data_IF_975530552622
#
_entry.id   IF_975530552622
#
_cell.length_a   1.000
_cell.length_b   1.000
_cell.length_c   1.000
_cell.angle_alpha   90.00
_cell.angle_beta   90.00
_cell.angle_gamma   90.00
#
_symmetry.space_group_name_H-M   'P 1'
#
loop_
_entity.id
_entity.type
_entity.pdbx_description
1 polymer ?
#
# COMPACT_ATOMS: atom_id res chain seq x y z
N UNK A 1 6.52 19.63 -23.94
CA UNK A 1 7.84 19.01 -24.59
C UNK A 1 7.93 17.81 -24.72
N UNK A 2 9.08 17.37 -25.72
CA UNK A 2 8.77 16.00 -26.31
C UNK A 2 9.53 15.01 -24.97
N UNK A 3 9.66 13.95 -24.68
CA UNK A 3 10.04 12.59 -24.48
C UNK A 3 11.00 11.72 -24.59
N UNK A 4 12.21 12.20 -24.48
CA UNK A 4 13.51 11.37 -24.90
C UNK A 4 14.51 10.96 -23.97
N UNK A 5 15.48 9.98 -23.82
CA UNK A 5 16.15 9.48 -23.41
C UNK A 5 17.41 10.54 -22.77
N UNK A 6 17.44 10.49 -21.78
CA UNK A 6 18.62 11.44 -21.11
C UNK A 6 19.48 10.56 -19.91
N UNK A 7 20.79 10.40 -20.54
CA UNK A 7 21.68 9.78 -18.93
C UNK A 7 21.60 11.25 -17.91
N UNK A 8 21.08 10.09 -17.04
CA UNK A 8 20.80 10.65 -15.49
C UNK A 8 21.39 9.48 -14.57
N UNK A 9 22.04 10.26 -13.83
CA UNK A 9 22.26 9.90 -12.21
C UNK A 9 21.28 9.64 -10.92
N UNK A 10 21.13 8.79 -10.98
CA UNK A 10 20.03 8.73 -10.06
C UNK A 10 20.44 8.70 -8.35
N UNK A 11 20.57 9.92 -7.60
CA UNK A 11 21.22 10.52 -6.25
C UNK A 11 20.65 9.41 -5.32
N UNK A 12 21.65 9.38 -4.42
CA UNK A 12 21.30 8.59 -3.17
C UNK A 12 20.54 9.47 -2.56
N UNK A 13 19.33 9.46 -1.60
CA UNK A 13 18.64 10.58 -0.81
C UNK A 13 18.66 10.25 0.45
N UNK A 14 19.53 9.07 0.71
CA UNK A 14 19.97 8.88 1.98
C UNK A 14 18.92 7.94 2.82
N UNK A 15 18.87 6.91 2.49
CA UNK A 15 17.46 5.86 2.61
C UNK A 15 18.11 5.57 4.53
N UNK A 16 17.14 6.01 5.63
CA UNK A 16 17.07 5.33 6.72
C UNK A 16 16.96 4.09 6.99
N UNK A 17 17.98 3.71 7.79
CA UNK A 17 18.27 2.39 8.57
C UNK A 17 16.79 1.94 8.79
N UNK A 18 16.66 2.10 9.89
CA UNK A 18 15.60 2.17 10.92
C UNK A 18 14.18 2.32 9.80
N UNK A 19 13.10 1.81 10.48
CA UNK A 19 11.85 2.26 10.15
C UNK A 19 11.57 3.98 11.47
N UNK A 20 10.71 4.37 11.28
CA UNK A 20 10.39 5.13 12.07
C UNK A 20 9.04 4.93 12.68
N UNK A 21 9.45 4.68 14.36
CA UNK A 21 8.62 4.50 15.27
C UNK A 21 7.29 5.99 15.08
N UNK A 22 6.12 4.96 15.05
CA UNK A 22 4.76 5.87 15.15
C UNK A 22 4.08 5.75 16.57
N UNK A 23 4.71 7.37 17.28
CA UNK A 23 4.66 7.56 18.70
C UNK A 23 3.09 7.03 19.43
N UNK A 24 3.01 6.86 20.54
CA UNK A 24 1.96 6.32 21.36
C UNK A 24 0.54 6.99 21.58
N UNK A 25 0.92 8.76 21.18
CA UNK A 25 -0.27 9.12 21.26
C UNK A 25 -1.05 9.65 20.09
N UNK A 26 -0.72 9.17 19.05
CA UNK A 26 -0.85 9.00 17.84
C UNK A 26 -1.65 7.50 17.94
N UNK A 27 -1.37 6.57 18.37
CA UNK A 27 -1.63 5.28 18.42
C UNK A 27 -3.17 5.54 18.98
N UNK A 28 -3.07 6.44 20.05
CA UNK A 28 -4.31 6.37 21.32
C UNK A 28 -5.46 7.70 20.50
N UNK A 29 -4.81 8.40 19.53
CA UNK A 29 -5.95 9.21 18.60
C UNK A 29 -6.46 8.58 18.44
N UNK A 30 -5.77 7.49 17.18
CA UNK A 30 -6.57 7.03 16.04
C UNK A 30 -8.04 5.80 16.78
N UNK A 31 -7.34 5.07 18.13
CA UNK A 31 -7.99 4.08 18.10
C UNK A 31 -9.62 4.93 19.12
N UNK A 32 -9.47 6.37 19.85
CA UNK A 32 -10.42 6.95 20.42
C UNK A 32 -11.13 7.42 19.12
N UNK A 33 -10.64 8.10 18.38
CA UNK A 33 -11.55 8.47 16.71
C UNK A 33 -12.09 7.49 16.02
N UNK A 34 -11.54 6.15 15.92
CA UNK A 34 -12.33 4.61 15.87
C UNK A 34 -13.56 4.66 16.66
N UNK A 35 -12.92 4.74 17.51
CA UNK A 35 -14.07 4.40 18.39
C UNK A 35 -15.20 5.30 18.72
N UNK A 36 -15.09 6.69 18.46
CA UNK A 36 -16.44 7.56 18.38
C UNK A 36 -17.10 7.43 16.99
N UNK A 37 -16.20 7.20 16.28
CA UNK A 37 -16.78 7.04 15.04
C UNK A 37 -17.78 6.01 15.06
N UNK A 38 -17.21 4.97 15.32
CA UNK A 38 -18.14 3.39 14.82
C UNK A 38 -19.83 3.68 16.44
N UNK A 39 -19.90 4.37 17.03
CA UNK A 39 -21.10 4.57 17.70
C UNK A 39 -21.45 3.43 17.97
N UNK A 40 -20.72 2.47 18.56
CA UNK A 40 -21.29 1.85 19.01
C UNK A 40 -20.70 1.00 20.64
N UNK A 41 -21.08 0.24 21.37
CA UNK A 41 -20.41 -0.38 23.03
C UNK A 41 -19.23 -0.89 22.66
N UNK A 42 -18.64 -1.63 21.72
CA UNK A 42 -17.67 -2.08 21.44
C UNK A 42 -17.10 -2.19 19.95
N UNK A 43 -16.16 -1.46 19.48
CA UNK A 43 -15.72 -1.69 18.18
C UNK A 43 -14.76 -3.12 18.27
N UNK A 44 -14.99 -4.42 17.36
CA UNK A 44 -14.01 -5.03 17.47
C UNK A 44 -13.43 -5.19 15.76
N UNK A 45 -12.16 -5.38 16.21
CA UNK A 45 -11.48 -4.78 14.40
C UNK A 45 -10.68 -6.39 14.35
N UNK A 46 -11.03 -7.15 13.43
CA UNK A 46 -10.28 -8.42 12.90
C UNK A 46 -9.09 -7.87 12.63
N UNK A 47 -8.04 -9.20 12.29
CA UNK A 47 -7.09 -9.36 12.00
C UNK A 47 -6.02 -11.18 12.00
N UNK A 48 -5.83 -11.52 10.93
CA UNK A 48 -4.79 -12.44 10.52
C UNK A 48 -3.42 -12.15 9.76
N UNK A 49 -2.90 -13.04 10.02
CA UNK A 49 -1.53 -12.61 8.83
C UNK A 49 -2.10 -11.82 6.95
N UNK A 50 -3.08 -12.29 6.58
CA UNK A 50 -2.86 -11.17 5.52
C UNK A 50 -3.62 -10.15 5.84
N UNK A 51 -4.41 -9.85 6.65
CA UNK A 51 -5.67 -8.66 6.77
C UNK A 51 -4.91 -8.14 8.27
N UNK A 52 -3.51 -7.92 8.00
CA UNK A 52 -3.65 -6.99 9.03
C UNK A 52 -3.50 -5.86 9.48
N UNK A 53 -3.84 -4.70 8.23
CA UNK A 53 -3.62 -2.99 8.04
C UNK A 53 -4.51 -2.74 8.93
N UNK A 54 -5.73 -2.88 9.35
CA UNK A 54 -6.38 -2.21 10.43
C UNK A 54 -5.92 -2.34 11.35
N UNK A 55 -5.66 -3.43 12.25
CA UNK A 55 -4.84 -3.24 13.62
C UNK A 55 -3.76 -2.34 13.68
N UNK A 56 -2.76 -3.34 13.15
CA UNK A 56 -1.43 -2.14 12.59
C UNK A 56 -1.71 -0.56 12.73
N UNK A 57 -2.41 -0.26 11.98
CA UNK A 57 -2.89 1.60 11.99
C UNK A 57 -3.31 2.13 13.44
N UNK A 58 -3.66 1.12 13.94
CA UNK A 58 -4.68 1.03 15.10
C UNK A 58 -3.59 0.76 16.58
N UNK A 59 -2.32 -0.17 15.98
CA UNK A 59 -2.24 -0.28 17.58
C UNK A 59 -0.71 -0.55 16.83
N UNK A 60 0.31 -0.92 16.09
CA UNK A 60 1.23 -1.24 15.65
C UNK A 60 1.47 -2.75 15.91
N UNK A 61 0.39 -3.62 16.22
CA UNK A 61 0.67 -4.71 15.78
C UNK A 61 0.38 -5.67 15.24
N UNK A 62 0.93 -6.39 14.69
CA UNK A 62 1.20 -7.49 13.79
C UNK A 62 1.03 -9.10 14.41
N UNK A 63 0.04 -9.58 14.39
CA UNK A 63 -0.16 -10.43 14.32
C UNK A 63 0.68 -12.00 14.10
N UNK A 64 1.54 -11.79 13.12
CA UNK A 64 2.18 -12.78 12.10
C UNK A 64 1.65 -13.76 11.72
N UNK A 65 1.51 -15.11 12.67
CA UNK A 65 0.95 -16.45 12.06
C UNK A 65 -0.54 -16.75 12.26
N UNK A 66 -1.00 -15.80 13.51
CA UNK A 66 -2.32 -16.39 14.33
C UNK A 66 -2.90 -14.99 14.18
N UNK A 67 -4.35 -15.33 14.85
CA UNK A 67 -5.78 -14.35 14.31
C UNK A 67 -5.63 -13.50 15.67
N UNK A 68 -5.84 -12.25 15.35
CA UNK A 68 -6.05 -11.54 16.75
C UNK A 68 -7.02 -10.62 16.57
N UNK A 69 -8.11 -9.96 17.68
CA UNK A 69 -9.12 -9.08 18.22
C UNK A 69 -8.41 -7.80 18.63
N UNK A 70 -8.47 -6.68 18.45
CA UNK A 70 -8.45 -5.45 18.53
C UNK A 70 -9.68 -4.61 19.17
N UNK A 71 -9.87 -5.25 20.52
CA UNK A 71 -11.74 -4.42 21.19
C UNK A 71 -11.01 -3.22 21.88
N UNK A 72 -11.76 -2.19 21.17
CA UNK A 72 -12.06 -0.77 21.71
C UNK A 72 -13.24 -1.15 22.51
N UNK A 73 -13.52 -0.29 23.67
CA UNK A 73 -15.04 -0.44 24.71
C UNK A 73 -14.75 0.69 25.70
N UNK A 74 -16.11 0.99 26.43
CA UNK A 74 -16.49 2.28 26.90
C UNK A 74 -14.96 2.71 28.17
N UNK A 75 -14.98 3.98 28.81
CA UNK A 75 -14.00 4.05 29.24
C UNK A 75 -12.36 4.23 28.94
N UNK A 76 -12.49 4.18 27.54
CA UNK A 76 -10.66 4.02 27.39
C UNK A 76 -10.66 2.71 27.11
N UNK A 77 -11.21 1.57 27.21
CA UNK A 77 -11.08 -0.05 27.51
C UNK A 77 -10.52 -0.30 26.15
N UNK A 78 -9.66 -1.11 26.18
CA UNK A 78 -8.45 -1.30 25.10
C UNK A 78 -8.33 -3.03 25.60
N UNK A 79 -8.40 -3.90 24.82
CA UNK A 79 -8.08 -5.15 24.93
C UNK A 79 -7.53 -5.93 23.50
N UNK A 80 -6.49 -6.19 23.69
CA UNK A 80 -6.11 -7.48 22.21
C UNK A 80 -5.43 -8.65 22.61
N UNK A 81 -6.56 -9.35 21.66
CA UNK A 81 -6.73 -10.58 21.95
C UNK A 81 -6.17 -11.57 21.12
N UNK A 82 -5.50 -12.48 21.77
CA UNK A 82 -4.40 -13.17 20.75
C UNK A 82 -4.63 -14.85 21.22
N UNK A 83 -3.54 -15.40 20.54
CA UNK A 83 -3.32 -16.55 20.61
C UNK A 83 -2.04 -16.95 21.13
N UNK A 84 -1.56 -18.22 21.61
CA UNK A 84 -0.34 -18.79 22.47
C UNK A 84 0.72 -17.80 21.78
N UNK A 85 1.35 -18.02 20.11
CA UNK A 85 2.26 -16.99 20.13
C UNK A 85 2.30 -15.61 19.96
N UNK A 86 0.84 -15.29 19.97
CA UNK A 86 1.11 -13.42 20.22
C UNK A 86 1.07 -12.99 21.78
N UNK A 87 0.38 -13.50 21.72
CA UNK A 87 0.72 -13.60 23.71
C UNK A 87 2.23 -13.33 24.09
N UNK A 88 3.05 -13.57 23.79
CA UNK A 88 4.84 -13.39 23.73
C UNK A 88 5.32 -12.07 23.05
N UNK A 89 4.62 -11.71 21.95
CA UNK A 89 4.66 -10.93 20.98
C UNK A 89 3.75 -9.28 20.95
N UNK A 90 2.41 -9.64 21.55
CA UNK A 90 1.50 -8.31 21.78
C UNK A 90 2.61 -7.26 22.80
N UNK A 91 3.68 -7.73 23.54
CA UNK A 91 3.93 -6.21 24.23
C UNK A 91 5.04 -5.36 23.09
N UNK A 92 5.32 -5.85 22.05
CA UNK A 92 5.66 -4.76 20.96
C UNK A 92 4.67 -3.51 20.35
N UNK A 93 3.31 -4.09 20.58
CA UNK A 93 2.20 -2.64 20.01
C UNK A 93 2.71 -1.13 20.39
N UNK A 94 2.53 -0.91 19.49
CA UNK A 94 2.71 0.77 19.79
C UNK A 94 1.76 1.07 21.04
N UNK A 95 0.19 0.78 20.97
CA UNK A 95 -0.55 1.39 21.71
C UNK A 95 -0.48 1.05 22.99
N UNK A 96 -0.53 2.04 23.61
CA UNK A 96 -0.06 1.78 25.29
C UNK A 96 -1.65 1.78 25.90
N UNK A 97 -1.30 0.87 27.05
CA UNK A 97 -2.48 0.51 27.81
C UNK A 97 -3.24 -0.91 27.64
N UNK A 98 -2.89 -1.39 26.38
CA UNK A 98 -3.56 -2.03 26.09
C UNK A 98 -3.40 -3.51 27.17
N UNK A 99 -4.65 -3.77 27.47
CA UNK A 99 -4.96 -5.37 28.25
C UNK A 99 -4.58 -6.15 27.44
N UNK A 100 -3.60 -7.45 27.28
CA UNK A 100 -3.53 -8.97 26.82
C UNK A 100 -4.19 -9.77 26.92
N UNK A 101 -5.73 -10.24 26.33
CA UNK A 101 -6.19 -11.30 26.65
C UNK A 101 -5.99 -12.70 25.99
N UNK A 102 -5.25 -14.02 26.59
CA UNK A 102 -5.05 -15.17 25.58
C UNK A 102 -6.03 -15.53 24.92
N UNK A 103 -6.69 -16.34 23.88
CA UNK A 103 -7.86 -17.17 23.63
C UNK A 103 -7.31 -18.28 22.53
N UNK A 104 -6.95 -19.31 23.25
CA UNK A 104 -6.08 -20.46 22.77
C UNK A 104 -6.69 -21.03 20.93
N UNK A 105 -8.09 -20.87 21.19
CA UNK A 105 -8.87 -20.95 19.92
C UNK A 105 -8.40 -20.20 18.64
N UNK A 106 -7.81 -19.09 18.95
CA UNK A 106 -6.82 -18.08 17.85
C UNK A 106 -5.80 -18.28 17.23
N UNK A 107 -4.57 -19.68 18.28
CA UNK A 107 -3.32 -20.34 18.01
C UNK A 107 -3.61 -21.11 16.93
N UNK A 108 -2.50 -21.64 16.31
CA UNK A 108 -1.54 -22.54 14.89
C UNK A 108 -2.83 -23.88 15.83
N UNK A 109 -3.40 -24.52 14.76
CA UNK A 109 -4.05 -25.89 14.91
C UNK A 109 -2.74 -26.72 15.84
N UNK A 110 -3.36 -27.58 16.43
CA UNK A 110 -2.77 -28.71 17.41
C UNK A 110 -1.96 -28.33 18.46
N UNK A 111 -1.45 -26.70 18.65
CA UNK A 111 -1.04 -26.35 19.76
C UNK A 111 -2.04 -26.20 21.29
N UNK A 112 -1.41 -25.87 22.60
CA UNK A 112 -1.79 -25.82 23.73
C UNK A 112 -3.50 -25.75 23.83
N UNK A 113 -4.52 -26.19 24.37
CA UNK A 113 -5.54 -25.18 24.40
C UNK A 113 -6.25 -25.66 26.08
N UNK A 114 -5.24 -25.51 27.04
CA UNK A 114 -5.71 -25.92 28.35
C UNK A 114 -6.11 -25.22 28.86
N UNK A 115 -5.69 -23.83 28.71
CA UNK A 115 -6.05 -22.57 29.66
C UNK A 115 -7.00 -21.55 29.64
N UNK A 116 -7.04 -21.22 27.75
CA UNK A 116 -7.87 -20.52 27.44
C UNK A 116 -8.78 -20.83 26.28
N UNK A 117 -9.13 -22.20 25.89
CA UNK A 117 -9.89 -22.38 24.56
C UNK A 117 -10.73 -21.91 24.31
N UNK A 118 -11.62 -21.41 25.03
CA UNK A 118 -12.82 -20.76 24.92
C UNK A 118 -13.06 -19.01 24.25
N UNK A 119 -12.70 -18.56 23.31
CA UNK A 119 -13.06 -17.05 22.98
C UNK A 119 -14.27 -16.28 23.46
N UNK A 120 -15.31 -17.66 23.16
CA UNK A 120 -16.44 -16.47 23.81
C UNK A 120 -16.42 -16.00 25.49
N UNK A 121 -15.89 -17.39 26.31
CA UNK A 121 -15.40 -16.74 27.50
C UNK A 121 -14.80 -15.10 27.52
N UNK A 122 -13.49 -15.31 26.89
CA UNK A 122 -12.50 -14.12 26.77
C UNK A 122 -13.02 -12.65 26.39
N UNK A 123 -14.23 -12.72 25.46
CA UNK A 123 -14.67 -11.97 25.07
C UNK A 123 -15.64 -11.43 25.94
N UNK A 124 -16.58 -12.30 26.74
CA UNK A 124 -16.75 -11.35 27.88
C UNK A 124 -16.14 -11.16 29.20
N UNK A 125 -15.07 -11.73 29.91
CA UNK A 125 -14.38 -11.59 30.33
C UNK A 125 -13.53 -10.17 29.82
N UNK A 126 -13.44 -9.76 28.71
CA UNK A 126 -13.13 -8.45 28.45
C UNK A 126 -14.37 -7.11 28.30
N UNK A 127 -15.22 -7.82 28.81
CA UNK A 127 -16.43 -7.29 29.09
C UNK A 127 -17.85 -6.96 27.93
N UNK A 128 -18.06 -7.43 26.68
CA UNK A 128 -18.55 -7.58 26.17
C UNK A 128 -19.96 -8.23 26.67
N UNK A 129 -21.39 -7.90 26.74
CA UNK A 129 -21.95 -8.78 27.00
C UNK A 129 -23.75 -8.21 26.50
N UNK A 130 -24.66 -9.25 27.07
CA UNK A 130 -26.23 -9.07 25.97
C UNK A 130 -26.47 -7.29 26.24
N UNK A 131 -27.53 -7.29 25.57
CA UNK A 131 -27.73 -5.80 25.05
C UNK A 131 -27.24 -5.15 25.02
N UNK A 132 -25.81 -5.17 24.42
CA UNK A 132 -24.50 -4.45 23.68
C UNK A 132 -24.20 -4.06 22.46
N UNK A 133 -24.15 -3.17 21.60
CA UNK A 133 -23.87 -2.83 20.50
C UNK A 133 -22.25 -3.56 19.84
N UNK A 134 -22.11 -4.15 19.04
CA UNK A 134 -20.75 -4.55 18.69
C UNK A 134 -20.57 -3.99 17.28
N UNK A 135 -19.84 -2.90 16.60
CA UNK A 135 -19.19 -2.62 15.61
C UNK A 135 -17.95 -3.91 15.15
N UNK A 136 -17.98 -4.45 13.94
CA UNK A 136 -17.41 -5.74 13.80
C UNK A 136 -16.51 -4.47 12.31
N UNK A 137 -14.90 -4.23 11.84
CA UNK A 137 -14.38 -3.77 11.43
C UNK A 137 -13.95 -5.22 11.04
N UNK A 138 -13.98 -5.31 9.41
CA UNK A 138 -13.13 -6.17 8.67
C UNK A 138 -12.07 -5.92 7.85
N UNK A 139 -11.63 -6.70 6.81
CA UNK A 139 -10.77 -6.51 5.46
C UNK A 139 -10.77 -5.65 4.75
N UNK A 140 -12.41 -5.31 4.25
CA UNK A 140 -12.92 -4.95 2.68
C UNK A 140 -14.07 -4.20 3.24
N UNK A 141 -14.13 -3.19 2.83
CA UNK A 141 -15.21 -2.03 2.23
C UNK A 141 -16.08 -2.64 1.44
N UNK A 142 -17.09 -2.60 1.69
CA UNK A 142 -18.45 -3.24 0.45
C UNK A 142 -18.86 -1.09 -0.29
N UNK A 143 -19.11 -1.32 -1.36
CA UNK A 143 -19.57 0.06 -2.28
C UNK A 143 -21.05 -0.54 -2.10
N UNK A 144 -22.01 0.46 -1.94
CA UNK A 144 -23.50 0.18 -1.29
C UNK A 144 -24.44 -0.57 -2.97
N UNK A 145 -23.59 -0.45 -4.08
CA UNK A 145 -23.66 -1.21 -5.06
C UNK A 145 -23.35 -3.27 -5.17
N UNK A 146 -22.72 -3.25 -4.20
CA UNK A 146 -21.89 -4.57 -3.83
C UNK A 146 -22.87 -5.37 -2.92
N UNK A 147 -23.50 -4.63 -1.76
CA UNK A 147 -24.10 -5.47 -0.89
C UNK A 147 -25.38 -3.94 -0.05
N UNK A 148 -26.57 -4.74 -0.42
CA UNK A 148 -27.52 -3.72 -0.57
C UNK A 148 -28.95 -4.97 0.15
N UNK A 149 -28.10 -5.35 1.48
CA UNK A 149 -29.04 -6.15 2.14
C UNK A 149 -29.72 -5.21 3.62
N UNK A 150 -30.40 -5.91 4.14
CA UNK A 150 -30.70 -5.04 5.55
C UNK A 150 -29.84 -5.56 6.79
N UNK A 151 -29.41 -6.73 6.59
CA UNK A 151 -28.14 -7.39 7.21
C UNK A 151 -27.00 -6.72 6.59
N UNK A 152 -25.89 -6.59 8.33
CA UNK A 152 -24.60 -5.74 7.98
C UNK A 152 -23.60 -6.96 7.23
N UNK A 153 -22.87 -6.18 5.60
CA UNK A 153 -22.22 -7.06 4.93
C UNK A 153 -20.76 -6.91 5.82
N UNK A 154 -20.08 -8.09 6.72
CA UNK A 154 -19.00 -8.51 7.49
C UNK A 154 -18.45 -9.26 7.31
N UNK A 155 -17.32 -8.34 6.82
CA UNK A 155 -15.82 -9.13 6.04
C UNK A 155 -14.92 -9.26 7.23
N UNK A 156 -15.62 -10.26 7.97
CA UNK A 156 -14.46 -11.42 8.99
C UNK A 156 -15.07 -12.98 9.23
N UNK A 157 -14.30 -13.50 9.33
CA UNK A 157 -14.73 -14.93 9.64
C UNK A 157 -16.22 -15.24 10.14
N UNK A 158 -16.97 -15.91 9.73
CA UNK A 158 -18.44 -16.06 10.34
C UNK A 158 -18.50 -17.06 11.60
N UNK A 159 -17.81 -17.70 12.53
CA UNK A 159 -17.76 -17.68 13.57
C UNK A 159 -17.59 -16.96 14.54
N UNK A 160 -16.78 -15.78 13.98
CA UNK A 160 -16.54 -14.77 14.27
C UNK A 160 -17.86 -13.87 14.83
N UNK A 161 -18.54 -13.40 13.96
CA UNK A 161 -19.75 -12.60 13.86
C UNK A 161 -20.53 -13.22 14.12
N UNK A 162 -21.15 -14.54 14.48
CA UNK A 162 -21.78 -15.52 15.20
C UNK A 162 -21.61 -15.79 16.55
N UNK A 163 -20.43 -15.89 17.00
CA UNK A 163 -20.10 -15.64 17.89
C UNK A 163 -20.43 -14.21 19.11
N UNK A 164 -20.07 -13.45 18.45
CA UNK A 164 -20.19 -11.84 19.00
C UNK A 164 -21.67 -11.37 19.16
N UNK A 165 -22.58 -12.19 18.20
CA UNK A 165 -23.85 -11.69 18.03
C UNK A 165 -25.01 -12.55 19.11
N UNK A 166 -24.24 -13.45 19.41
CA UNK A 166 -24.77 -14.36 20.54
C UNK A 166 -24.55 -14.47 22.29
N UNK A 167 -23.05 -13.53 21.91
CA UNK A 167 -23.18 -12.77 23.31
C UNK A 167 -23.69 -11.28 23.82
N UNK A 168 -23.51 -10.27 22.42
CA UNK A 168 -24.91 -9.55 22.49
C UNK A 168 -25.92 -9.44 22.58
N UNK A 169 -26.45 -10.82 21.97
CA UNK A 169 -28.32 -10.81 22.59
C UNK A 169 -29.09 -10.81 21.20
N UNK A 170 -27.88 -11.01 20.06
CA UNK A 170 -28.48 -11.32 18.93
C UNK A 170 -27.98 -11.02 17.31
N UNK A 171 -27.89 -11.57 16.11
CA UNK A 171 -27.23 -10.48 14.69
C UNK A 171 -27.45 -9.23 14.67
N UNK A 172 -28.76 -8.48 15.28
CA UNK A 172 -29.22 -6.94 15.34
C UNK A 172 -28.04 -6.62 15.83
N UNK A 173 -27.47 -6.60 17.10
CA UNK A 173 -26.68 -6.16 17.54
C UNK A 173 -25.29 -6.16 17.06
N UNK A 174 -25.13 -6.74 16.30
CA UNK A 174 -23.51 -6.65 15.57
C UNK A 174 -24.30 -5.20 14.37
N UNK A 175 -22.83 -4.54 13.64
CA UNK A 175 -22.63 -3.29 13.17
C UNK A 175 -21.60 -3.52 11.92
N UNK A 176 -21.54 -3.06 11.03
CA UNK A 176 -20.26 -3.45 9.73
C UNK A 176 -19.65 -2.24 10.47
N UNK A 177 -18.78 -2.03 11.04
CA UNK A 177 -17.27 -0.79 11.34
C UNK A 177 -16.61 -0.57 10.49
N UNK A 178 -16.39 -1.71 9.35
CA UNK A 178 -15.07 -1.41 7.95
C UNK A 178 -15.48 -0.32 7.63
N UNK A 179 -16.10 1.23 7.70
CA UNK A 179 -16.25 2.05 6.97
C UNK A 179 -15.77 3.09 7.69
N UNK A 180 -15.58 3.08 8.92
CA UNK A 180 -14.73 3.66 10.10
C UNK A 180 -13.61 3.57 9.59
N UNK A 181 -12.79 2.68 9.01
CA UNK A 181 -11.48 2.61 8.41
C UNK A 181 -10.64 2.73 7.28
N UNK A 182 -11.75 2.00 6.47
CA UNK A 182 -11.71 2.12 5.00
C UNK A 182 -12.71 2.70 4.29
N UNK A 183 -14.01 3.23 4.59
CA UNK A 183 -14.24 4.18 3.82
C UNK A 183 -13.54 5.00 2.69
N UNK A 184 -13.95 5.24 1.29
CA UNK A 184 -12.71 5.88 0.12
C UNK A 184 -12.40 7.25 0.94
N UNK A 185 -13.31 7.94 1.25
CA UNK A 185 -13.14 9.65 1.48
C UNK A 185 -13.02 9.69 3.03
N UNK A 186 -14.25 9.10 3.59
CA UNK A 186 -13.78 9.28 5.12
C UNK A 186 -13.48 8.28 6.35
N UNK A 187 -12.93 7.11 5.95
CA UNK A 187 -12.35 6.42 6.29
C UNK A 187 -11.19 6.80 6.84
N UNK A 188 -10.38 6.87 8.36
CA UNK A 188 -9.37 6.95 9.21
C UNK A 188 -7.74 6.62 8.36
N UNK A 189 -8.45 5.51 7.58
CA UNK A 189 -7.06 5.60 6.68
C UNK A 189 -6.84 5.78 5.24
N UNK A 190 -7.77 6.56 4.53
CA UNK A 190 -8.00 7.11 3.49
C UNK A 190 -6.94 8.12 3.43
N UNK A 191 -7.00 8.92 4.49
CA UNK A 191 -5.75 9.72 5.14
C UNK A 191 -4.62 9.53 5.61
N UNK A 192 -3.33 10.37 6.15
CA UNK A 192 -2.38 9.83 6.68
C UNK A 192 -1.58 10.91 7.48
N UNK A 193 -1.03 11.03 8.72
CA UNK A 193 -1.07 12.26 9.51
C UNK A 193 1.01 12.46 9.57
N UNK A 194 1.71 13.03 9.80
CA UNK A 194 3.16 13.44 9.44
C UNK A 194 4.18 12.11 9.77
N UNK A 195 3.49 11.26 10.96
CA UNK A 195 4.49 10.01 11.30
C UNK A 195 4.12 8.70 10.42
N UNK A 196 2.76 8.92 9.89
CA UNK A 196 2.47 7.97 9.31
C UNK A 196 3.32 7.90 8.07
N UNK A 197 3.27 9.75 7.37
CA UNK A 197 4.52 9.71 5.86
C UNK A 197 5.55 9.04 6.58
N UNK A 198 6.03 9.64 7.12
CA UNK A 198 7.63 9.15 7.65
C UNK A 198 7.75 7.51 7.53
N UNK A 199 7.15 6.95 8.36
CA UNK A 199 6.56 5.43 7.73
C UNK A 199 6.92 4.91 6.61
N UNK A 200 5.76 5.53 5.58
CA UNK A 200 5.20 5.16 4.30
C UNK A 200 6.71 5.71 3.05
N UNK A 201 7.43 6.69 3.64
CA UNK A 201 8.28 6.89 3.40
C UNK A 201 9.65 6.28 3.07
N UNK A 202 9.91 5.84 4.43
CA UNK A 202 10.54 4.51 4.92
C UNK A 202 10.35 3.55 3.81
N UNK A 203 9.17 2.46 3.98
CA UNK A 203 8.42 1.84 2.82
C UNK A 203 8.94 2.05 1.77
N UNK A 204 8.03 3.02 1.18
CA UNK A 204 8.26 3.37 -0.70
C UNK A 204 9.70 3.41 -1.16
N UNK A 205 10.51 3.95 -0.09
CA UNK A 205 11.95 3.99 -0.21
C UNK A 205 13.27 3.00 -0.39
N UNK A 206 12.87 2.35 0.62
CA UNK A 206 13.43 1.17 0.25
C UNK A 206 12.77 -0.10 -0.80
N UNK A 207 11.74 -0.14 -0.95
CA UNK A 207 11.00 -0.58 -1.80
C UNK A 207 11.81 -0.09 -3.41
N UNK A 208 11.42 0.90 -3.54
CA UNK A 208 12.07 1.38 -4.45
C UNK A 208 13.27 1.04 -4.58
N UNK A 209 14.23 1.35 -4.13
CA UNK A 209 15.52 1.06 -3.78
C UNK A 209 15.93 -0.21 -4.17
N UNK A 210 15.27 -1.15 -3.41
CA UNK A 210 15.38 -2.78 -3.97
C UNK A 210 14.86 -2.97 -5.31
N UNK A 211 13.63 -2.63 -5.92
CA UNK A 211 13.59 -2.86 -7.66
C UNK A 211 14.64 -2.35 -8.18
N UNK A 212 15.21 -1.45 -8.13
CA UNK A 212 16.93 -0.42 -8.66
C UNK A 212 17.92 -1.07 -8.59
N UNK A 213 17.64 -2.07 -7.35
CA UNK A 213 19.37 -3.35 -7.33
C UNK A 213 18.69 -4.32 -8.20
N UNK A 214 17.80 -4.92 -8.26
CA UNK A 214 16.95 -5.87 -8.79
C UNK A 214 17.25 -5.33 -10.76
N UNK A 215 16.85 -4.58 -11.07
CA UNK A 215 16.82 -3.81 -12.37
C UNK A 215 18.02 -3.69 -12.78
N UNK A 216 19.31 -2.81 -12.05
CA UNK A 216 20.79 -2.34 -12.71
C UNK A 216 21.65 -3.44 -12.25
N UNK A 217 20.90 -4.28 -11.56
CA UNK A 217 21.84 -5.91 -11.18
C UNK A 217 21.50 -6.51 -12.55
N UNK A 218 20.07 -6.68 -13.39
CA UNK A 218 19.85 -7.81 -14.04
C UNK A 218 20.98 -7.62 -15.11
N UNK A 219 21.02 -8.89 -15.99
CA UNK A 219 22.37 -9.22 -17.02
C UNK A 219 21.32 -10.30 -17.75
N UNK A 220 22.12 -10.27 -19.28
CA UNK A 220 21.78 -11.60 -19.99
C UNK A 220 22.27 -12.75 -18.98
N UNK A 221 21.67 -13.92 -19.10
CA UNK A 221 22.05 -15.27 -18.34
C UNK A 221 22.05 -15.52 -16.75
N UNK A 222 21.43 -14.10 -16.17
CA UNK A 222 20.62 -14.68 -15.01
C UNK A 222 19.53 -15.18 -14.77
N UNK A 223 19.05 -16.25 -13.99
CA UNK A 223 17.87 -16.62 -13.78
C UNK A 223 16.87 -15.10 -12.99
N UNK A 224 15.55 -15.53 -13.20
CA UNK A 224 14.74 -14.47 -12.59
C UNK A 224 14.73 -14.46 -10.79
N UNK A 225 15.68 -15.97 -9.99
CA UNK A 225 15.77 -15.87 -9.01
C UNK A 225 17.31 -15.04 -8.49
N UNK A 226 18.38 -15.24 -9.55
CA UNK A 226 19.53 -14.40 -8.99
C UNK A 226 19.37 -13.11 -9.01
N UNK A 227 18.59 -12.25 -10.47
CA UNK A 227 17.88 -11.65 -10.28
C UNK A 227 17.55 -10.71 -8.92
N UNK A 228 16.22 -11.62 -8.72
CA UNK A 228 15.46 -11.08 -7.27
C UNK A 228 16.75 -11.20 -6.09
N UNK A 229 17.31 -11.95 -6.23
CA UNK A 229 17.91 -11.79 -4.76
C UNK A 229 19.24 -10.66 -4.97
N UNK A 230 19.27 -9.61 -5.60
CA UNK A 230 19.65 -8.49 -5.54
C UNK A 230 19.26 -7.82 -5.10
N UNK A 231 17.96 -7.96 -4.41
CA UNK A 231 17.07 -6.50 -3.66
C UNK A 231 17.42 -6.57 -2.55
N UNK A 232 18.43 -6.95 -1.82
CA UNK A 232 18.77 -6.86 -0.53
C UNK A 232 17.94 -6.48 0.85
N UNK A 233 16.80 -7.53 0.62
CA UNK A 233 16.15 -7.97 1.64
C UNK A 233 16.54 -8.02 3.18
N UNK A 234 16.27 -7.03 4.32
CA UNK A 234 16.68 -7.11 5.24
C UNK A 234 15.49 -7.77 6.38
N UNK A 235 14.43 -8.44 6.09
CA UNK A 235 13.40 -8.53 6.92
C UNK A 235 12.47 -7.51 7.41
N UNK A 236 12.74 -6.56 6.16
CA UNK A 236 10.98 -5.85 5.69
C UNK A 236 9.61 -6.24 5.70
N UNK A 237 8.46 -5.83 6.49
CA UNK A 237 7.40 -6.50 6.18
C UNK A 237 6.95 -6.36 4.93
N UNK A 238 6.73 -7.38 4.21
CA UNK A 238 6.05 -7.50 3.09
C UNK A 238 4.58 -7.20 2.68
N UNK A 239 4.23 -5.90 2.25
CA UNK A 239 2.65 -6.18 2.03
C UNK A 239 2.03 -7.24 0.82
N UNK A 240 3.59 -7.34 -0.20
CA UNK A 240 3.07 -8.32 -1.15
C UNK A 240 4.23 -9.57 -1.43
N UNK A 241 4.02 -10.35 -1.77
CA UNK A 241 5.18 -11.14 -2.45
C UNK A 241 6.35 -10.49 -3.30
N UNK A 242 7.07 -10.70 -3.15
CA UNK A 242 8.20 -10.21 -4.61
C UNK A 242 8.06 -11.00 -5.93
N UNK A 243 7.77 -10.06 -6.77
CA UNK A 243 7.68 -10.30 -7.86
C UNK A 243 8.42 -10.37 -9.08
N UNK A 244 9.21 -11.25 -9.92
CA UNK A 244 10.21 -10.94 -10.90
C UNK A 244 9.94 -11.65 -11.89
N UNK A 245 9.75 -11.34 -13.32
CA UNK A 245 8.73 -12.31 -14.60
C UNK A 245 9.99 -11.62 -15.55
N UNK A 246 10.12 -12.63 -16.20
CA UNK A 246 10.96 -12.28 -17.70
C UNK A 246 9.98 -13.15 -18.91
N UNK A 247 9.84 -12.82 -20.38
CA UNK A 247 9.12 -13.16 -21.34
C UNK A 247 9.60 -12.86 -22.77
N UNK A 248 9.08 -13.68 -23.59
CA UNK A 248 8.94 -13.27 -24.95
C UNK A 248 7.88 -13.32 -25.53
N UNK A 249 8.09 -13.42 -26.92
CA UNK A 249 6.45 -13.56 -27.97
C UNK A 249 5.76 -14.82 -27.40
N UNK A 250 6.84 -15.67 -27.15
CA UNK A 250 6.11 -17.20 -26.69
C UNK A 250 5.41 -17.73 -25.49
N UNK A 251 6.52 -16.84 -24.83
CA UNK A 251 5.81 -16.75 -23.02
C UNK A 251 6.04 -15.71 -22.32
N UNK A 252 4.45 -15.03 -22.92
CA UNK A 252 4.47 -13.84 -22.35
C UNK A 252 4.79 -13.17 -20.61
N UNK A 253 5.56 -12.23 -20.71
CA UNK A 253 5.36 -11.51 -19.27
C UNK A 253 3.84 -11.73 -18.24
N UNK A 254 3.85 -12.05 -17.32
CA UNK A 254 3.08 -12.15 -16.24
C UNK A 254 3.30 -11.79 -15.18
N UNK A 255 3.18 -10.04 -14.68
CA UNK A 255 3.42 -9.49 -14.11
C UNK A 255 3.33 -9.83 -12.32
N UNK A 256 2.69 -10.56 -12.10
CA UNK A 256 2.19 -10.93 -10.59
C UNK A 256 2.98 -12.60 -10.17
N UNK A 257 3.83 -12.25 -11.10
CA UNK A 257 4.05 -13.88 -10.92
C UNK A 257 5.72 -14.09 -10.15
N UNK A 258 6.27 -14.88 -9.02
CA UNK A 258 7.27 -15.03 -8.46
C UNK A 258 8.16 -15.62 -9.09
N UNK A 259 9.76 -14.81 -9.12
CA UNK A 259 10.78 -15.35 -9.48
C UNK A 259 10.93 -16.67 -10.12
N UNK A 260 11.52 -17.17 -10.70
CA UNK A 260 11.36 -18.36 -11.18
C UNK A 260 12.74 -18.86 -11.67
N UNK A 261 13.11 -20.17 -12.54
CA UNK A 261 14.21 -20.58 -12.42
C UNK A 261 14.76 -19.78 -14.56
N UNK A 262 13.41 -18.95 -15.00
CA UNK A 262 13.57 -18.87 -16.42
C UNK A 262 15.16 -17.78 -16.77
N UNK A 263 15.67 -17.78 -17.48
CA UNK A 263 17.08 -17.66 -17.93
C UNK A 263 16.93 -16.03 -18.88
N UNK A 264 17.01 -15.18 -18.07
CA UNK A 264 16.72 -13.38 -18.91
C UNK A 264 17.26 -13.64 -20.14
N UNK A 265 17.22 -13.26 -21.44
CA UNK A 265 17.56 -12.64 -22.81
C UNK A 265 17.27 -12.06 -23.40
N UNK A 266 18.30 -11.27 -24.07
CA UNK A 266 18.47 -9.83 -24.94
C UNK A 266 17.02 -10.42 -26.21
N UNK A 267 15.99 -9.09 -25.22
CA UNK A 267 14.75 -8.86 -26.25
C UNK A 267 13.91 -9.50 -25.46
N UNK A 268 13.82 -10.48 -24.20
CA UNK A 268 12.84 -10.39 -23.18
C UNK A 268 12.19 -9.04 -23.09
N UNK A 269 10.85 -8.90 -22.48
CA UNK A 269 10.63 -8.01 -21.73
C UNK A 269 10.15 -8.71 -20.36
N UNK A 270 10.72 -7.72 -18.86
CA UNK A 270 11.14 -7.82 -17.82
C UNK A 270 10.36 -6.94 -17.09
N UNK A 271 9.77 -7.54 -16.13
CA UNK A 271 8.95 -6.71 -14.78
C UNK A 271 9.58 -7.21 -13.29
N UNK A 272 9.64 -6.19 -12.25
CA UNK A 272 9.71 -6.24 -11.45
C UNK A 272 8.96 -5.50 -10.23
N UNK A 273 8.16 -6.07 -9.20
CA UNK A 273 7.87 -5.49 -8.08
C UNK A 273 7.99 -6.03 -6.88
N UNK A 274 8.09 -4.58 -5.85
CA UNK A 274 8.42 -5.09 -4.57
C UNK A 274 7.40 -3.89 -3.46
N UNK A 275 7.15 -4.54 -2.58
CA UNK A 275 5.99 -4.04 -1.69
C UNK A 275 6.58 -4.59 -0.29
N UNK A 276 6.64 -3.46 0.66
CA UNK A 276 6.94 -3.06 1.93
C UNK A 276 5.26 -2.51 1.99
N UNK A 277 5.26 -2.79 3.74
CA UNK A 277 4.13 -2.09 4.30
C UNK A 277 4.38 -0.16 4.00
N UNK A 278 3.45 0.50 3.75
CA UNK A 278 3.02 1.67 3.12
C UNK A 278 3.95 2.36 1.85
N UNK A 279 4.45 1.27 0.55
CA UNK A 279 4.49 1.27 -0.50
C UNK A 279 5.08 0.23 -1.21
N UNK A 280 4.83 0.27 -2.26
CA UNK A 280 4.87 -0.64 -3.53
C UNK A 280 5.70 0.01 -4.48
N UNK A 281 6.91 -0.95 -4.79
CA UNK A 281 7.44 0.05 -6.48
C UNK A 281 8.10 -1.23 -7.27
N UNK A 282 6.98 -0.77 -8.54
CA UNK A 282 7.58 -1.92 -9.75
C UNK A 282 7.80 -0.81 -10.62
N UNK A 283 8.65 -1.67 -11.56
CA UNK A 283 9.27 -1.05 -12.82
C UNK A 283 9.08 -2.59 -13.94
N UNK A 284 9.43 -1.91 -15.35
CA UNK A 284 9.41 -3.04 -16.06
C UNK A 284 9.72 -2.25 -17.56
N UNK A 285 10.87 -3.01 -18.12
CA UNK A 285 11.04 -2.79 -19.54
C UNK A 285 11.52 -4.09 -20.35
N UNK A 286 12.45 -3.39 -21.25
CA UNK A 286 12.88 -4.92 -22.13
C UNK A 286 14.58 -4.92 -21.56
N UNK A 287 15.23 -6.20 -21.98
CA UNK A 287 16.31 -6.82 -22.09
C UNK A 287 17.39 -6.51 -23.28
N UNK A 288 17.61 -5.48 -23.54
CA UNK A 288 18.21 -4.96 -24.49
C UNK A 288 18.88 -3.34 -23.75
N UNK A 289 19.72 -2.69 -24.83
CA UNK A 289 20.10 -1.94 -24.97
C UNK A 289 20.10 -0.56 -25.19
N UNK A 290 19.27 -0.50 -26.60
CA UNK A 290 18.04 -0.37 -27.32
C UNK A 290 17.50 -1.08 -28.24
N UNK A 291 16.18 -0.60 -28.42
CA UNK A 291 15.02 -1.13 -29.39
C UNK A 291 13.90 0.31 -30.01
N UNK A 292 14.02 0.78 -30.99
CA UNK A 292 13.11 1.83 -31.43
C UNK A 292 11.88 1.56 -31.40
N UNK A 293 11.16 0.28 -32.09
CA UNK A 293 9.46 0.57 -31.90
C UNK A 293 9.37 0.46 -30.43
N UNK A 294 10.02 -0.32 -29.48
CA UNK A 294 9.70 -0.11 -27.75
C UNK A 294 10.13 1.19 -27.06
N UNK A 295 11.18 1.69 -27.58
CA UNK A 295 11.09 3.53 -27.24
C UNK A 295 10.12 3.88 -27.92
N UNK A 296 9.46 4.00 -28.76
CA UNK A 296 8.13 4.99 -29.29
C UNK A 296 6.97 4.37 -28.14
N UNK A 297 7.06 3.14 -28.00
CA UNK A 297 5.66 2.43 -27.12
C UNK A 297 6.24 3.33 -25.96
N UNK A 298 6.98 2.89 -25.15
CA UNK A 298 7.50 3.80 -23.60
C UNK A 298 7.96 4.80 -23.87
N UNK A 299 7.88 5.99 -24.31
CA UNK A 299 7.62 7.42 -24.65
C UNK A 299 6.13 7.76 -24.52
N UNK A 300 5.08 7.03 -25.36
CA UNK A 300 3.65 6.97 -25.41
C UNK A 300 3.21 7.05 -23.95
N UNK A 301 3.86 5.73 -23.40
CA UNK A 301 3.30 5.39 -21.74
C UNK A 301 3.82 6.34 -21.26
N UNK A 302 5.12 6.96 -20.66
CA UNK A 302 5.65 8.02 -20.10
C UNK A 302 5.07 9.08 -20.03
N UNK A 303 3.88 9.54 -21.15
CA UNK A 303 3.10 10.82 -21.74
C UNK A 303 2.15 10.55 -20.81
N UNK A 304 1.45 9.10 -20.72
CA UNK A 304 0.17 9.21 -19.10
C UNK A 304 1.05 9.06 -17.87
N UNK A 305 2.12 8.65 -17.61
CA UNK A 305 2.98 9.31 -15.79
C UNK A 305 2.53 10.47 -16.04
N UNK A 306 3.12 11.01 -16.82
CA UNK A 306 3.73 12.76 -16.76
C UNK A 306 2.07 13.27 -16.70
N UNK A 307 1.37 12.80 -17.44
CA UNK A 307 -0.47 13.66 -17.61
C UNK A 307 -0.82 13.21 -16.00
N UNK A 308 -0.41 12.13 -15.41
CA UNK A 308 -1.03 11.97 -13.98
C UNK A 308 -0.68 12.99 -12.73
N UNK A 309 0.72 12.90 -12.72
CA UNK A 309 1.52 14.40 -12.03
C UNK A 309 0.81 15.57 -12.24
N UNK A 310 0.68 15.79 -13.67
CA UNK A 310 0.37 17.28 -13.98
C UNK A 310 -1.22 17.38 -13.22
N UNK A 311 -1.71 16.47 -14.07
CA UNK A 311 -3.15 16.69 -13.45
C UNK A 311 -3.61 16.74 -12.06
N UNK A 312 -3.23 15.68 -11.53
CA UNK A 312 -3.45 15.30 -9.83
C UNK A 312 -2.76 16.68 -8.51
N UNK A 313 -3.84 16.77 -8.10
CA UNK A 313 -3.77 17.57 -7.11
C UNK A 313 -4.67 18.06 -6.03
N UNK A 314 -4.93 18.65 -4.89
CA UNK A 314 -5.50 18.82 -3.77
C UNK A 314 -6.76 19.46 -4.28
N UNK A 315 -8.28 19.19 -4.07
CA UNK A 315 -9.23 19.14 -4.43
C UNK A 315 -9.79 18.73 -6.18
N UNK A 316 -8.64 17.96 -6.49
CA UNK A 316 -9.15 17.69 -8.49
C UNK A 316 -9.82 16.65 -7.94
N UNK A 317 -10.77 16.64 -8.79
CA UNK A 317 -11.22 15.03 -8.85
C UNK A 317 -11.16 14.58 -9.45
N UNK A 318 -10.80 12.50 -9.03
CA UNK A 318 -10.10 11.28 -9.31
C UNK A 318 -10.84 11.23 -10.83
N UNK A 319 -11.67 11.50 -11.28
CA UNK A 319 -12.28 11.70 -12.71
C UNK A 319 -11.73 12.44 -13.76
N UNK A 320 -11.09 13.39 -13.25
CA UNK A 320 -10.29 14.37 -14.09
C UNK A 320 -8.96 14.04 -13.95
N UNK A 321 -8.18 13.33 -13.20
CA UNK A 321 -7.02 12.68 -13.71
C UNK A 321 -7.26 11.70 -14.50
N UNK A 322 -8.28 10.11 -13.92
CA UNK A 322 -8.25 9.20 -14.90
C UNK A 322 -8.73 10.09 -16.41
N UNK A 323 -9.29 10.89 -16.86
CA UNK A 323 -9.45 11.39 -18.34
C UNK A 323 -8.45 11.86 -18.81
N UNK A 324 -7.42 12.68 -17.58
CA UNK A 324 -6.13 12.87 -18.07
C UNK A 324 -5.13 11.90 -18.68
N UNK A 325 -4.71 11.02 -17.91
CA UNK A 325 -4.30 9.48 -18.18
C UNK A 325 -4.67 8.91 -19.62
N UNK A 326 -6.07 8.68 -19.63
CA UNK A 326 -6.55 7.98 -20.80
C UNK A 326 -6.39 8.58 -21.75
N UNK A 327 -6.11 10.04 -22.33
CA UNK A 327 -6.33 10.82 -23.55
C UNK A 327 -5.08 11.09 -23.46
N UNK A 328 -3.70 11.12 -22.21
CA UNK A 328 -2.60 10.64 -22.64
C UNK A 328 -1.55 9.43 -23.69
N UNK A 329 -2.45 8.69 -22.89
CA UNK A 329 -2.13 6.75 -23.41
C UNK A 329 -2.74 6.82 -24.24
N UNK A 330 -3.84 7.52 -25.01
CA UNK A 330 -5.14 7.31 -25.90
C UNK A 330 -3.86 7.36 -27.27
N UNK A 331 -3.21 8.62 -27.52
CA UNK A 331 -2.53 9.11 -28.16
C UNK A 331 -1.13 8.29 -28.85
N UNK A 332 -1.24 7.71 -28.03
CA UNK A 332 -0.21 6.09 -28.28
C UNK A 332 -0.87 4.94 -28.24
N UNK A 333 -2.00 5.07 -28.56
CA UNK A 333 -2.71 3.71 -29.20
C UNK A 333 -2.50 3.01 -27.45
N UNK A 334 -2.53 3.36 -26.47
CA UNK A 334 -2.24 2.48 -25.21
C UNK A 334 -3.95 2.76 -24.12
N UNK A 335 -3.88 2.40 -23.54
CA UNK A 335 -4.77 2.53 -22.43
C UNK A 335 -4.11 1.87 -20.97
N UNK A 336 -4.76 1.91 -19.74
CA UNK A 336 -4.52 1.84 -18.80
C UNK A 336 -5.42 0.64 -18.40
N UNK A 337 -4.79 -0.85 -17.96
CA UNK A 337 -5.25 -1.86 -18.19
C UNK A 337 -6.44 -2.31 -16.51
N UNK A 338 -5.85 -1.31 -15.39
CA UNK A 338 -6.27 -0.83 -14.22
C UNK A 338 -6.72 0.01 -13.96
N UNK A 339 -7.44 0.80 -13.05
CA UNK A 339 -7.24 2.43 -12.41
C UNK A 339 -5.86 3.09 -12.53
N UNK A 340 -5.95 3.95 -13.46
CA UNK A 340 -4.39 4.04 -13.00
C UNK A 340 -4.15 5.32 -11.64
N UNK A 341 -3.91 4.30 -10.27
CA UNK A 341 -3.08 4.55 -9.75
C UNK A 341 -4.32 4.27 -8.17
N UNK A 342 -4.33 4.40 -7.04
CA UNK A 342 -4.99 4.04 -6.24
C UNK A 342 -4.34 4.24 -4.66
N UNK A 343 -5.13 4.38 -3.94
CA UNK A 343 -4.86 4.27 -2.28
C UNK A 343 -4.47 3.30 -1.67
N UNK A 344 -3.16 3.54 -0.92
CA UNK A 344 -2.34 2.77 -0.21
C UNK A 344 -1.85 2.84 1.69
N UNK A 345 -1.73 1.72 1.92
CA UNK A 345 -1.63 1.83 3.13
C UNK A 345 -0.72 0.69 3.98
N UNK A 346 -0.79 0.20 4.99
CA UNK A 346 0.07 -1.43 5.18
C UNK A 346 -0.55 -2.14 4.02
N UNK A 347 -1.71 -2.57 3.86
CA UNK A 347 -2.17 -3.16 2.88
C UNK A 347 -1.33 -2.35 1.11
N UNK A 348 -1.46 -3.09 0.16
CA UNK A 348 -0.93 -2.49 -0.94
C UNK A 348 -2.15 -1.50 -1.44
N UNK A 349 -3.19 -2.29 -1.45
CA UNK A 349 -4.56 -1.79 -2.31
C UNK A 349 -6.06 -1.63 -1.27
N UNK A 350 -6.10 0.42 -0.82
CA UNK A 350 -7.19 0.16 -0.17
C UNK A 350 -8.66 0.72 -0.94
N UNK A 351 -8.62 1.59 -1.82
CA UNK A 351 -9.60 2.28 -2.80
C UNK A 351 -8.94 2.97 -4.12
N UNK A 352 -9.30 3.49 -4.91
CA UNK A 352 -9.42 4.47 -5.65
C UNK A 352 -10.28 5.10 -6.02
N UNK A 353 -9.98 6.87 -6.30
CA UNK A 353 -10.89 7.83 -6.39
C UNK A 353 -10.66 7.88 -8.17
N UNK A 354 -9.38 7.21 -9.02
CA UNK A 354 -9.28 7.53 -10.22
C UNK A 354 -9.83 6.47 -10.95
N UNK A 355 -11.17 6.92 -11.34
CA UNK A 355 -11.90 5.79 -12.20
C UNK A 355 -12.57 6.53 -13.09
N UNK A 356 -13.55 6.58 -13.97
CA UNK A 356 -14.54 6.98 -14.68
C UNK A 356 -15.48 7.78 -13.76
N UNK A 357 -15.52 9.50 -14.20
CA UNK A 357 -16.46 10.21 -14.09
C UNK A 357 -16.45 10.23 -12.23
N UNK A 358 -15.26 9.73 -11.61
CA UNK A 358 -15.58 10.19 -10.28
C UNK A 358 -15.68 11.22 -9.83
N UNK A 359 -16.33 12.09 -9.04
CA UNK A 359 -16.58 13.07 -8.18
C UNK A 359 -15.69 13.10 -7.13
N UNK A 360 -15.00 11.88 -6.18
CA UNK A 360 -14.29 11.92 -5.05
C UNK A 360 -13.02 12.83 -5.67
N UNK A 361 -12.92 13.78 -4.46
CA UNK A 361 -11.70 14.68 -4.74
C UNK A 361 -10.48 14.24 -4.03
N UNK A 362 -9.22 14.41 -4.32
CA UNK A 362 -8.19 14.65 -3.94
C UNK A 362 -8.15 15.41 -2.71
N UNK A 363 -7.44 14.66 -1.21
CA UNK A 363 -7.20 15.70 -0.08
C UNK A 363 -6.07 15.25 0.21
N UNK A 364 -5.77 16.53 0.99
CA UNK A 364 -4.15 16.57 2.01
C UNK A 364 -4.13 15.21 3.02
N UNK A 365 -3.38 14.82 2.74
CA UNK A 365 -2.90 13.52 3.82
C UNK A 365 -3.31 11.95 2.87
N UNK A 366 -3.88 11.94 1.48
CA UNK A 366 -4.02 11.20 0.82
C UNK A 366 -2.92 10.24 0.12
N UNK A 367 -2.62 8.84 0.58
CA UNK A 367 -1.34 8.28 -0.13
C UNK A 367 -1.71 7.79 -1.09
N UNK A 368 -0.72 7.51 -2.07
CA UNK A 368 -1.31 7.31 -3.66
C UNK A 368 -0.05 6.28 -4.01
N UNK A 369 -0.60 4.97 -4.82
CA UNK A 369 0.41 4.28 -5.48
C UNK A 369 0.30 4.76 -7.02
N UNK A 370 1.20 5.80 -8.11
CA UNK A 370 0.79 5.88 -9.57
C UNK A 370 0.95 5.09 -9.98
N UNK A 371 -0.29 3.70 -9.92
CA UNK A 371 0.38 2.25 -10.90
C UNK A 371 -0.75 2.71 -12.00
N UNK A 372 -0.06 2.50 -13.91
CA UNK A 372 -0.01 2.84 -15.20
C UNK A 372 0.43 1.28 -15.29
N UNK A 373 -0.53 0.30 -15.75
CA UNK A 373 -0.47 -0.72 -16.32
C UNK A 373 -1.21 -0.74 -18.13
N UNK A 374 0.45 -0.02 -19.24
CA UNK A 374 -0.43 0.05 -20.70
C UNK A 374 -0.60 -1.47 -21.36
N UNK A 375 -1.80 -1.19 -21.86
CA UNK A 375 -2.28 -2.29 -22.71
C UNK A 375 -2.99 -1.53 -23.77
N UNK A 376 -2.70 -2.29 -25.13
CA UNK A 376 -2.10 -3.49 -25.38
C UNK A 376 -0.67 -3.60 -25.41
N UNK A 377 0.03 -4.52 -24.90
CA UNK A 377 1.44 -4.25 -25.36
C UNK A 377 1.79 -6.04 -26.44
N UNK A 378 2.75 -5.52 -27.13
CA UNK A 378 3.34 -6.35 -28.03
C UNK A 378 3.96 -7.60 -27.72
N UNK A 379 3.39 -8.67 -27.61
CA UNK A 379 3.58 -10.16 -26.98
C UNK A 379 5.12 -10.07 -26.92
N UNK A 380 5.43 -10.36 -25.34
CA UNK A 380 7.11 -10.46 -24.76
C UNK A 380 7.64 -8.91 -24.77
N UNK A 381 6.56 -7.80 -24.64
CA UNK A 381 7.09 -6.72 -24.05
C UNK A 381 6.19 -6.35 -22.80
N UNK A 382 7.09 -5.37 -22.04
CA UNK A 382 6.28 -5.10 -20.59
C UNK A 382 6.86 -4.04 -20.13
N UNK A 383 6.19 -2.49 -19.50
CA UNK A 383 6.05 -1.34 -19.12
C UNK A 383 5.23 -1.52 -17.88
N UNK A 384 6.03 -0.99 -17.17
CA UNK A 384 5.77 -0.14 -15.73
C UNK A 384 6.71 0.48 -14.81
N UNK A 385 6.02 1.49 -14.28
CA UNK A 385 6.67 2.55 -13.30
C UNK A 385 5.80 3.17 -12.43
N UNK A 386 6.17 2.26 -11.31
CA UNK A 386 5.06 2.59 -10.23
C UNK A 386 5.87 3.19 -8.76
N UNK A 387 5.13 4.12 -8.42
CA UNK A 387 5.75 4.83 -7.16
C UNK A 387 4.64 5.53 -6.21
N UNK A 388 5.02 4.93 -4.94
CA UNK A 388 4.85 5.93 -3.84
C UNK A 388 4.27 6.87 -3.52
N UNK A 389 3.37 8.05 -3.50
CA UNK A 389 3.13 9.50 -3.49
C UNK A 389 2.48 9.94 -2.16
N UNK A 390 2.34 11.04 -1.59
CA UNK A 390 1.59 11.93 -0.46
C UNK A 390 0.78 12.67 -1.05
N UNK A 391 -0.79 13.17 -1.32
CA UNK A 391 -0.73 14.74 -1.06
C UNK A 391 -0.56 15.40 0.32
N UNK A 392 -0.02 16.57 0.39
CA UNK A 392 0.09 17.16 1.42
C UNK A 392 -0.23 18.95 1.42
N UNK A 393 -0.71 19.82 1.59
CA UNK A 393 -1.36 20.92 1.95
C UNK A 393 -0.13 21.44 2.79
N UNK A 394 -0.42 23.12 2.55
CA UNK A 394 0.91 23.99 3.12
C UNK A 394 0.66 23.31 4.28
N UNK A 395 -0.01 23.18 5.72
CA UNK A 395 -0.38 23.20 6.99
C UNK A 395 0.50 21.12 6.89
N UNK A 396 0.08 20.67 6.74
CA UNK A 396 0.66 19.13 6.38
C UNK A 396 2.28 19.11 6.25
N UNK A 397 2.73 19.80 5.31
CA UNK A 397 3.82 20.19 5.09
C UNK A 397 5.28 20.68 6.22
N UNK A 398 4.30 21.65 6.38
CA UNK A 398 4.34 22.30 7.89
C UNK A 398 4.98 21.66 9.16
N UNK A 399 3.90 20.82 9.26
CA UNK A 399 4.07 19.99 10.68
C UNK A 399 4.86 18.44 9.98
N UNK A 400 5.54 18.29 8.84
CA UNK A 400 5.92 16.81 8.60
C UNK A 400 7.47 17.64 8.96
N UNK A 401 7.63 18.70 8.40
CA UNK A 401 9.20 19.41 7.97
C UNK A 401 9.65 19.52 9.81
N UNK A 402 8.37 20.29 10.50
CA UNK A 402 8.55 20.24 11.58
C UNK A 402 9.00 19.34 12.90
N UNK A 403 8.26 18.49 12.99
CA UNK A 403 8.64 16.80 12.86
C UNK A 403 9.19 15.59 12.64
N UNK A 404 9.62 16.04 11.30
CA UNK A 404 10.18 15.05 10.57
C UNK A 404 11.66 15.54 9.55
N UNK A 405 12.26 16.44 10.11
CA UNK A 405 12.91 17.53 9.13
C UNK A 405 13.75 16.91 7.85
N UNK A 406 14.08 15.73 8.04
CA UNK A 406 15.22 14.54 7.67
C UNK A 406 14.45 14.05 6.44
N UNK A 407 12.90 13.48 6.70
CA UNK A 407 12.17 13.38 5.75
C UNK A 407 11.47 14.27 4.52
N UNK A 408 11.28 15.57 5.58
CA UNK A 408 11.22 16.66 4.51
C UNK A 408 12.51 17.12 3.41
N UNK A 409 13.05 17.21 3.75
CA UNK A 409 14.71 17.20 3.43
C UNK A 409 14.80 15.95 2.00
N UNK A 410 15.01 15.05 2.23
CA UNK A 410 14.42 14.02 1.25
C UNK A 410 13.58 13.91 0.34
N UNK A 411 12.26 14.24 0.53
CA UNK A 411 11.19 14.26 -0.19
C UNK A 411 11.52 15.55 -1.11
N UNK A 412 11.83 16.61 -0.44
CA UNK A 412 12.15 18.08 -1.56
C UNK A 412 13.33 17.68 -2.37
N UNK A 413 14.29 16.81 -1.71
CA UNK A 413 15.44 16.25 -2.61
C UNK A 413 14.76 15.50 -4.06
N UNK A 414 14.17 14.99 -4.00
CA UNK A 414 13.53 14.21 -4.70
C UNK A 414 12.51 14.86 -5.50
N UNK A 415 11.50 15.53 -5.11
CA UNK A 415 10.75 17.07 -6.11
C UNK A 415 11.85 17.54 -6.76
N UNK A 416 12.79 18.20 -6.89
CA UNK A 416 13.77 19.02 -7.20
C UNK A 416 14.43 17.73 -8.37
N UNK A 417 14.87 16.62 -7.87
CA UNK A 417 15.01 16.10 -8.97
C UNK A 417 14.46 15.50 -10.16
N UNK A 418 12.92 15.54 -9.81
CA UNK A 418 12.30 14.94 -10.90
C UNK A 418 11.63 16.52 -12.11
N UNK A 419 11.81 17.69 -11.25
CA UNK A 419 11.50 18.64 -12.12
C UNK A 419 12.75 19.08 -12.60
N UNK A 420 14.37 18.93 -12.33
CA UNK A 420 15.66 19.38 -12.93
C UNK A 420 16.04 18.33 -13.63
N UNK A 421 15.98 17.08 -13.70
CA UNK A 421 16.43 15.97 -13.90
C UNK A 421 15.65 15.40 -14.97
N UNK A 422 14.37 15.36 -14.64
CA UNK A 422 13.36 14.89 -15.30
C UNK A 422 11.84 15.70 -16.28
N UNK A 423 12.36 16.38 -15.92
CA UNK A 423 11.98 17.92 -16.47
C UNK A 423 10.39 18.13 -16.23
N UNK A 424 9.80 17.17 -15.26
CA UNK A 424 8.43 17.36 -14.89
C UNK A 424 7.89 17.98 -14.01
N UNK A 425 7.06 18.75 -14.41
CA UNK A 425 6.29 19.78 -13.05
C UNK A 425 5.33 19.28 -12.58
N UNK A 426 5.93 18.84 -11.24
CA UNK A 426 4.96 18.05 -9.92
C UNK A 426 4.54 19.26 -9.21
N UNK A 427 3.17 19.14 -8.62
CA UNK A 427 2.82 20.47 -7.18
C UNK A 427 3.79 20.31 -6.35
N UNK A 428 3.46 21.19 -6.08
CA UNK A 428 4.40 21.50 -4.00
C UNK A 428 3.16 20.68 -3.44
N UNK A 429 1.90 20.24 -3.59
CA UNK A 429 1.67 19.18 -2.52
C UNK A 429 1.78 18.19 -2.70
N UNK A 430 2.49 17.49 -3.98
CA UNK A 430 3.22 16.03 -4.18
C UNK A 430 4.44 15.65 -3.84
N UNK A 431 4.15 14.77 -2.96
CA UNK A 431 5.48 14.26 -1.78
C UNK A 431 5.55 13.09 -2.38
N UNK A 432 6.80 12.97 -3.45
CA UNK A 432 7.34 11.80 -3.90
C UNK A 432 8.16 10.55 -3.26
N UNK A 433 7.65 9.78 -2.36
CA UNK A 433 8.25 8.86 -1.35
C UNK A 433 9.19 7.70 -1.74
N UNK A 434 9.21 7.26 -2.91
CA UNK A 434 10.42 6.31 -3.77
C UNK A 434 11.75 7.21 -3.89
N UNK A 435 12.33 6.50 -3.52
CA UNK A 435 14.09 7.00 -3.71
C UNK A 435 14.25 6.34 -5.29
N UNK A 436 13.38 6.10 -6.11
CA UNK A 436 14.26 6.22 -7.38
C UNK A 436 12.57 7.19 -8.22
N UNK A 437 11.97 8.07 -8.16
CA UNK A 437 10.70 8.49 -8.42
C UNK A 437 10.97 8.80 -9.79
N UNK A 438 9.35 8.70 -10.68
CA UNK A 438 9.46 8.86 -12.28
C UNK A 438 10.70 8.06 -12.40
N UNK A 439 11.91 7.30 -12.00
CA UNK A 439 13.29 6.96 -12.70
C UNK A 439 12.62 5.45 -13.74
N UNK A 440 12.39 5.65 -14.96
CA UNK A 440 11.98 4.66 -15.45
C UNK A 440 13.02 4.14 -16.92
N UNK A 441 14.13 3.82 -16.48
CA UNK A 441 14.86 3.39 -17.86
C UNK A 441 14.38 2.34 -18.55
N UNK A 442 13.51 2.04 -20.28
CA UNK A 442 12.88 0.94 -20.88
C UNK A 442 13.71 0.37 -21.13
N UNK A 443 15.16 0.20 -21.20
CA UNK A 443 16.11 -0.33 -21.35
C UNK A 443 16.92 -0.98 -20.24
N UNK A 444 17.43 -2.10 -19.94
CA UNK A 444 17.40 -2.56 -18.91
C UNK A 444 19.30 -2.75 -19.11
N UNK A 445 19.27 -3.02 -19.88
CA UNK A 445 21.14 -2.71 -20.58
C UNK A 445 21.53 -1.97 -20.34
N UNK A 446 20.97 -0.38 -20.51
CA UNK A 446 21.29 0.31 -21.00
C UNK A 446 20.38 2.07 -19.57
N UNK A 447 20.04 1.07 -17.95
CA UNK A 447 19.54 1.30 -17.35
C UNK A 447 20.02 2.89 -16.81
N UNK A 448 21.03 3.63 -16.73
CA UNK A 448 21.23 4.89 -16.82
C UNK A 448 20.45 5.94 -17.68
N UNK A 449 20.20 5.24 -18.52
CA UNK A 449 19.36 6.30 -19.75
C UNK A 449 17.96 6.21 -19.51
N UNK A 450 17.25 7.42 -18.80
CA UNK A 450 15.68 6.98 -18.17
C UNK A 450 15.13 8.30 -19.48
N UNK A 451 13.50 7.81 -19.03
CA UNK A 451 12.60 8.91 -20.06
C UNK A 451 12.30 9.97 -19.21
N UNK A 452 12.42 11.40 -19.74
CA UNK A 452 12.99 12.60 -19.49
C UNK A 452 11.54 13.46 -20.79
N UNK A 453 11.30 14.48 -19.73
CA UNK A 453 10.59 15.99 -20.80
C UNK A 453 12.28 16.54 -21.25
N UNK A 454 12.08 16.82 -22.38
CA UNK A 454 13.59 17.57 -22.99
C UNK A 454 13.05 18.63 -23.77
#
# INVERSE_FOLDING_TARGET
>A
MPIALRDVVVPDFGLPLEAPRIPATTYEKRCREAYARAKCDWLVVYADREHVANIAFLSGYDPRFEEALLLLGPRDRRVLVVGNEGEGYAPLAGLPGLDIALAQSMSLMGQDRALKPDLAAVLREAGISSGQTVGLAGWKYFEPAEWNDDAPGLFVPHYLAAMLGRIAGGADALKDATPVLMHPTTGLRSTIDVDQIALHEWGAARASAAVWRILTGTRRGLSEMEAASAMGYAGEVLSAHVMVATGDSSDPVIGLRSPGSRIANRGDGVTVGVGYWGGLSARAGLIADYDEPFLKTASAYFEGLVAWYEAADIGVAGGAVFAAVTDALARGGLRSALNPGHLTGHDEWIHTPIRPGCDERIASGMPFQVDIIPTPMRAGWALNCEDGIVFADAALRAELEARHPAVAERIEARRSFVRDQLGIAIRDSTLPLSSTPLCLPPFWLAARRLLARV
#
